data_IF_099109014853
#
_entry.id   IF_099109014853
#
_cell.length_a   1.000
_cell.length_b   1.000
_cell.length_c   1.000
_cell.angle_alpha   90.00
_cell.angle_beta   90.00
_cell.angle_gamma   90.00
#
_symmetry.space_group_name_H-M   'P 1'
#
loop_
_entity.id
_entity.type
_entity.pdbx_description
1 polymer ?
#
# COMPACT_ATOMS: atom_id res chain seq x y z
N UNK A 1 -62.35 15.22 12.01
CA UNK A 1 -60.84 14.81 11.01
C UNK A 1 -60.35 13.92 12.01
N UNK A 2 -59.56 12.94 11.29
CA UNK A 2 -59.12 11.82 12.08
C UNK A 2 -57.72 12.51 11.04
N UNK A 3 -56.75 12.45 12.37
CA UNK A 3 -54.81 12.28 11.65
C UNK A 3 -54.64 10.54 11.65
N UNK A 4 -54.62 10.21 10.92
CA UNK A 4 -53.40 8.63 10.48
C UNK A 4 -52.00 8.95 10.36
N UNK A 5 -51.77 8.20 11.42
CA UNK A 5 -50.04 8.30 11.69
C UNK A 5 -49.24 7.19 10.44
N UNK A 6 -48.58 7.67 9.45
CA UNK A 6 -47.58 6.94 8.58
C UNK A 6 -46.50 6.36 9.08
N UNK A 7 -46.67 5.22 9.95
CA UNK A 7 -44.76 4.94 10.09
C UNK A 7 -44.53 4.29 8.58
N UNK A 8 -43.48 5.65 8.39
CA UNK A 8 -42.43 4.79 6.82
C UNK A 8 -41.25 4.64 7.92
N UNK A 9 -41.08 3.05 7.75
CA UNK A 9 -39.73 2.87 8.17
C UNK A 9 -38.54 3.29 7.20
N UNK A 10 -37.43 4.21 7.94
CA UNK A 10 -36.50 4.86 7.51
C UNK A 10 -35.65 3.85 7.75
N UNK A 11 -35.34 2.78 6.65
CA UNK A 11 -33.82 1.81 6.36
C UNK A 11 -33.01 3.04 6.04
N UNK A 12 -32.22 2.63 6.85
CA UNK A 12 -31.13 3.12 6.60
C UNK A 12 -30.36 2.23 6.19
N UNK A 13 -30.01 2.16 5.50
CA UNK A 13 -28.94 1.61 4.65
C UNK A 13 -27.17 2.04 4.55
N UNK A 14 -26.99 1.63 6.33
CA UNK A 14 -25.44 1.90 6.43
C UNK A 14 -24.71 1.51 5.45
N UNK A 15 -23.45 2.38 4.90
CA UNK A 15 -22.80 2.52 3.41
C UNK A 15 -22.07 1.04 3.33
N UNK A 16 -21.83 1.04 2.14
CA UNK A 16 -20.69 0.03 2.13
C UNK A 16 -19.04 0.34 2.75
N UNK A 17 -18.90 1.65 3.84
CA UNK A 17 -17.36 1.77 4.45
C UNK A 17 -17.59 0.84 5.46
N UNK A 18 -18.46 -0.24 6.19
CA UNK A 18 -17.64 -0.87 7.36
C UNK A 18 -17.37 -2.07 6.70
N UNK A 19 -17.52 -2.71 5.47
CA UNK A 19 -16.18 -4.04 4.87
C UNK A 19 -15.04 -3.33 5.00
N UNK A 20 -14.77 -1.68 4.66
CA UNK A 20 -13.35 -1.40 3.90
C UNK A 20 -12.88 -0.91 5.40
N UNK A 21 -13.26 -0.78 6.44
CA UNK A 21 -13.08 0.09 7.64
C UNK A 21 -13.16 -1.31 8.53
N UNK A 22 -13.85 -2.22 8.49
CA UNK A 22 -13.30 -3.80 9.03
C UNK A 22 -11.68 -4.45 8.38
N UNK A 23 -11.78 -4.20 7.40
CA UNK A 23 -10.76 -4.24 6.73
C UNK A 23 -9.18 -3.88 7.18
N UNK A 24 -9.53 -2.35 7.47
CA UNK A 24 -8.18 -1.48 7.95
C UNK A 24 -8.18 -1.79 9.15
N UNK A 25 -9.17 -2.20 10.35
CA UNK A 25 -9.24 -2.72 11.45
C UNK A 25 -8.44 -4.02 11.70
N UNK A 26 -8.49 -4.67 11.22
CA UNK A 26 -7.45 -5.59 11.21
C UNK A 26 -6.15 -5.42 11.36
N UNK A 27 -6.11 -4.64 10.24
CA UNK A 27 -4.10 -4.51 10.48
C UNK A 27 -3.77 -3.64 11.41
N UNK A 28 -4.67 -3.02 12.23
CA UNK A 28 -4.16 -2.15 13.45
C UNK A 28 -4.38 -3.12 14.49
N UNK A 29 -5.48 -4.19 14.73
CA UNK A 29 -5.51 -4.99 16.11
C UNK A 29 -4.32 -5.77 15.92
N UNK A 30 -3.59 -6.12 14.84
CA UNK A 30 -2.32 -7.01 14.67
C UNK A 30 -1.29 -6.70 15.48
N UNK A 31 -1.35 -7.88 16.50
CA UNK A 31 0.34 -7.49 17.01
C UNK A 31 1.84 -7.57 16.12
N UNK A 32 2.69 -7.31 16.65
CA UNK A 32 3.43 -6.67 15.49
C UNK A 32 4.36 -8.50 15.03
N UNK A 33 4.03 -9.45 15.50
CA UNK A 33 4.52 -10.86 15.36
C UNK A 33 3.28 -11.44 14.04
N UNK A 34 2.04 -11.00 14.53
CA UNK A 34 0.79 -11.34 13.34
C UNK A 34 1.07 -10.29 12.05
N UNK A 35 1.30 -9.33 12.36
CA UNK A 35 1.77 -7.89 11.04
C UNK A 35 2.89 -8.81 10.47
N UNK A 36 3.80 -9.04 11.27
CA UNK A 36 5.18 -9.43 10.24
C UNK A 36 4.59 -11.06 9.55
N UNK A 37 4.43 -11.68 9.78
CA UNK A 37 3.68 -13.30 9.22
C UNK A 37 2.84 -12.64 7.89
N UNK A 38 2.26 -11.41 7.68
CA UNK A 38 1.23 -11.12 7.23
C UNK A 38 1.87 -10.46 6.09
N UNK A 39 3.18 -9.65 6.56
CA UNK A 39 4.00 -9.01 5.36
C UNK A 39 4.86 -10.31 4.79
N UNK A 40 5.09 -11.41 5.29
CA UNK A 40 6.27 -12.81 4.48
C UNK A 40 5.04 -13.09 4.06
N UNK A 41 3.77 -12.99 4.26
CA UNK A 41 2.72 -14.40 3.34
C UNK A 41 2.86 -13.08 1.81
N UNK A 42 2.48 -11.77 2.20
CA UNK A 42 2.38 -11.04 1.25
C UNK A 42 3.09 -10.88 0.27
N UNK A 43 4.84 -10.85 0.79
CA UNK A 43 6.15 -10.99 -0.10
C UNK A 43 6.06 -12.64 -0.85
N UNK A 44 5.76 -13.97 -0.48
CA UNK A 44 5.82 -14.94 -0.60
C UNK A 44 4.57 -15.13 -1.93
N UNK A 45 3.66 -14.26 -2.02
CA UNK A 45 3.08 -14.30 -3.17
C UNK A 45 3.27 -12.90 -4.13
N UNK A 46 4.00 -11.97 -3.61
CA UNK A 46 4.63 -11.33 -4.87
C UNK A 46 5.96 -11.01 -4.58
N UNK A 47 6.73 -11.24 -5.15
CA UNK A 47 8.56 -10.97 -4.63
C UNK A 47 8.80 -9.57 -4.80
N UNK A 48 8.00 -9.13 -5.81
CA UNK A 48 8.73 -7.78 -6.27
C UNK A 48 8.05 -6.30 -5.25
N UNK A 49 7.67 -7.38 -3.92
CA UNK A 49 7.17 -6.32 -2.76
C UNK A 49 8.49 -6.16 -1.72
N UNK A 50 9.53 -7.15 -1.80
CA UNK A 50 10.82 -6.99 -1.25
C UNK A 50 11.49 -5.96 -1.35
N UNK A 51 12.04 -5.39 -0.65
CA UNK A 51 12.71 -3.94 -0.35
C UNK A 51 14.42 -4.87 -0.77
N UNK A 52 14.37 -4.03 -2.26
CA UNK A 52 16.13 -4.11 -2.78
C UNK A 52 16.61 -3.47 -2.48
N UNK A 53 17.95 -3.43 -1.28
CA UNK A 53 18.57 -2.06 -0.80
C UNK A 53 19.89 -2.33 -1.82
N UNK A 54 19.97 -1.63 -2.73
CA UNK A 54 20.66 -1.64 -3.91
C UNK A 54 20.79 -0.06 -4.43
N UNK A 55 22.00 0.56 -4.86
CA UNK A 55 22.45 1.40 -5.17
C UNK A 55 22.19 2.14 -6.29
N UNK A 56 21.39 2.56 -6.63
CA UNK A 56 20.73 3.13 -8.10
C UNK A 56 20.99 4.87 -7.92
N UNK A 57 21.17 4.84 -9.50
CA UNK A 57 21.59 6.32 -9.71
C UNK A 57 20.21 7.28 -9.56
N UNK A 58 20.23 8.26 -8.80
CA UNK A 58 19.36 9.30 -8.53
C UNK A 58 18.55 10.31 -10.14
N UNK A 59 19.85 10.06 -11.07
CA UNK A 59 18.90 11.06 -11.66
C UNK A 59 18.44 9.76 -12.86
N UNK A 60 18.84 8.78 -13.09
CA UNK A 60 17.98 7.49 -14.56
C UNK A 60 17.77 6.01 -13.85
N UNK A 61 18.16 6.03 -12.44
CA UNK A 61 17.30 4.85 -12.05
C UNK A 61 18.46 3.62 -12.17
N UNK A 62 19.03 3.49 -12.77
CA UNK A 62 19.77 2.53 -13.04
C UNK A 62 20.89 2.05 -12.11
N UNK A 63 20.98 0.61 -12.10
CA UNK A 63 22.03 0.16 -10.80
C UNK A 63 23.36 0.55 -10.63
N UNK A 64 23.98 0.56 -9.99
CA UNK A 64 25.14 1.38 -9.99
C UNK A 64 26.27 0.51 -9.70
N UNK A 65 27.62 0.66 -10.35
CA UNK A 65 28.90 -0.21 -9.41
C UNK A 65 28.59 -0.26 -7.72
N UNK A 66 29.61 -1.37 -7.30
CA UNK A 66 29.72 -1.04 -5.63
C UNK A 66 29.69 0.37 -5.31
N UNK A 67 31.14 0.63 -5.64
CA UNK A 67 31.54 2.18 -5.61
C UNK A 67 31.48 3.10 -7.18
N UNK A 68 31.62 4.32 -6.70
CA UNK A 68 32.33 4.94 -7.79
C UNK A 68 30.25 5.91 -8.84
N UNK A 69 30.70 6.74 -9.87
CA UNK A 69 29.69 7.41 -9.91
C UNK A 69 28.64 6.67 -11.47
N UNK A 70 27.71 6.89 -11.43
CA UNK A 70 26.61 6.18 -12.71
C UNK A 70 27.73 6.44 -14.04
N UNK A 71 28.07 4.83 -14.30
CA UNK A 71 28.64 4.50 -16.06
C UNK A 71 28.20 5.91 -16.94
N UNK A 72 27.29 5.94 -16.88
CA UNK A 72 25.92 6.88 -17.72
C UNK A 72 25.57 8.15 -18.00
N UNK A 73 25.16 8.52 -16.49
CA UNK A 73 24.73 9.73 -16.41
C UNK A 73 26.39 10.69 -15.77
N UNK A 74 27.27 10.07 -15.76
CA UNK A 74 28.68 10.68 -15.74
C UNK A 74 29.50 10.97 -16.90
N UNK A 75 29.27 10.58 -17.90
CA UNK A 75 29.84 10.36 -18.93
C UNK A 75 29.86 11.99 -19.60
N UNK A 76 30.64 12.39 -20.28
CA UNK A 76 30.51 13.92 -21.11
C UNK A 76 29.42 13.77 -22.25
N UNK A 77 28.31 14.90 -22.13
CA UNK A 77 27.75 14.33 -23.47
C UNK A 77 28.68 14.92 -24.56
N UNK A 78 29.05 14.11 -25.31
CA UNK A 78 29.52 14.59 -26.57
C UNK A 78 28.36 15.55 -27.43
N UNK A 79 29.39 16.53 -28.09
CA UNK A 79 28.16 17.98 -28.89
C UNK A 79 28.43 17.46 -29.72
#
# INVERSE_FOLDING_TARGET
MRLNQYQGQNQVQSPMTSAHIAQTMTLLYMTSTELLQTIDLELSKNPALELVNERRCPMCGRKLPPQGPCPICSQPKSL
#
